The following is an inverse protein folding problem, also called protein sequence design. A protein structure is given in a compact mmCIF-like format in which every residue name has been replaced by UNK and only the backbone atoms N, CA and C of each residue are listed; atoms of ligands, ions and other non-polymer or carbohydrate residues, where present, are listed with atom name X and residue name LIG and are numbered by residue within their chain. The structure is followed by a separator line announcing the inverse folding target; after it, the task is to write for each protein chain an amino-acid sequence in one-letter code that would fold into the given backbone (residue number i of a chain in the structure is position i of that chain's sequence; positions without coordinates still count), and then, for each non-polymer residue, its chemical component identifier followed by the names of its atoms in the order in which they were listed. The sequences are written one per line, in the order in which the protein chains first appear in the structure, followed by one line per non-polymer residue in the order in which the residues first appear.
data_IF_669418861539
#
_entry.id   IF_669418861539
#
_cell.length_a   1.000
_cell.length_b   1.000
_cell.length_c   1.000
_cell.angle_alpha   90.00
_cell.angle_beta   90.00
_cell.angle_gamma   90.00
#
_symmetry.space_group_name_H-M   'P 1'
#
loop_
_entity.id
_entity.type
_entity.pdbx_description
1 polymer ?
#
# COMPACT_ATOMS: atom_id res chain seq x y z
N UNK A 1 -0.56 22.59 -14.57
CA UNK A 1 0.19 22.07 -13.35
C UNK A 1 -0.17 21.71 -11.86
N UNK A 2 -0.63 20.69 -11.65
CA UNK A 2 -0.98 20.19 -10.78
C UNK A 2 -0.18 20.42 -9.43
N UNK A 3 -0.46 20.78 -8.23
CA UNK A 3 0.38 20.94 -7.26
C UNK A 3 0.64 19.75 -6.62
N UNK A 4 1.94 19.36 -6.38
CA UNK A 4 2.01 17.91 -5.52
C UNK A 4 1.98 18.33 -4.16
N UNK A 5 1.31 17.59 -3.43
CA UNK A 5 1.16 17.53 -2.04
C UNK A 5 2.53 16.68 -1.24
N UNK A 6 2.78 17.83 -0.09
CA UNK A 6 4.02 17.72 0.29
C UNK A 6 3.65 16.29 1.41
N UNK A 7 4.58 15.21 1.09
CA UNK A 7 4.80 14.13 2.46
C UNK A 7 4.73 14.53 3.73
N UNK A 8 4.01 13.90 4.93
CA UNK A 8 3.94 13.86 5.93
C UNK A 8 5.01 13.80 6.97
N UNK A 9 6.00 14.73 7.45
CA UNK A 9 6.99 14.67 8.84
C UNK A 9 6.47 13.52 9.64
N UNK A 10 6.88 12.61 9.95
CA UNK A 10 6.77 12.00 11.34
C UNK A 10 8.09 12.58 12.84
N UNK A 11 7.14 12.34 13.84
CA UNK A 11 7.82 12.92 14.84
C UNK A 11 8.84 12.10 15.46
N UNK A 12 10.03 12.34 15.97
CA UNK A 12 11.08 11.75 16.93
C UNK A 12 10.78 10.81 18.17
N UNK A 13 10.80 9.56 18.65
CA UNK A 13 10.98 9.21 19.80
C UNK A 13 12.19 9.15 20.66
N UNK A 14 11.60 10.10 21.94
CA UNK A 14 12.08 9.73 23.03
C UNK A 14 11.23 10.50 23.88
N UNK A 15 11.16 9.86 25.75
CA UNK A 15 11.94 8.92 26.25
C UNK A 15 10.99 8.44 27.51
N UNK A 16 11.14 7.55 28.28
CA UNK A 16 10.66 7.86 29.59
C UNK A 16 11.92 7.24 30.69
N UNK A 17 11.96 7.80 31.80
CA UNK A 17 11.24 6.69 32.47
C UNK A 17 11.30 7.16 33.94
N UNK A 18 10.69 6.22 35.37
CA UNK A 18 10.54 6.44 36.73
C UNK A 18 8.90 6.71 37.54
N UNK A 19 8.20 6.01 38.22
CA UNK A 19 8.89 4.29 39.00
C UNK A 19 7.57 4.34 40.01
N UNK A 20 7.94 3.08 40.61
CA UNK A 20 7.13 2.58 41.93
C UNK A 20 5.48 1.58 41.59
N UNK A 21 5.16 0.71 42.26
CA UNK A 21 5.95 0.07 43.22
C UNK A 21 4.95 -1.08 43.39
N UNK A 22 5.29 -2.90 43.19
CA UNK A 22 4.80 -3.86 43.52
C UNK A 22 5.54 -4.83 43.33
N UNK A 23 6.36 -5.74 44.26
CA UNK A 23 6.64 -6.85 44.28
C UNK A 23 5.75 -8.07 44.27
N UNK A 24 5.78 -9.38 43.61
CA UNK A 24 5.87 -10.60 43.54
C UNK A 24 6.85 -11.35 43.07
N UNK A 25 6.61 -12.69 43.29
CA UNK A 25 7.72 -13.47 43.52
C UNK A 25 8.28 -14.31 42.12
N UNK A 26 9.66 -14.91 41.95
CA UNK A 26 9.91 -15.86 41.26
C UNK A 26 9.28 -16.56 40.26
N UNK A 27 8.87 -17.73 39.74
CA UNK A 27 8.98 -18.74 38.69
C UNK A 27 9.32 -18.62 37.35
N UNK A 28 10.41 -19.09 36.58
CA UNK A 28 10.43 -19.30 35.28
C UNK A 28 10.20 -20.51 34.32
N UNK A 29 9.18 -20.62 34.09
CA UNK A 29 8.25 -21.31 33.01
C UNK A 29 7.27 -21.44 32.15
N UNK A 30 7.96 -21.09 30.71
CA UNK A 30 7.67 -21.30 29.56
C UNK A 30 6.09 -21.54 29.31
N UNK A 31 5.16 -19.91 28.96
CA UNK A 31 4.89 -20.18 27.55
C UNK A 31 5.03 -19.00 26.89
N UNK A 32 6.08 -18.92 26.34
CA UNK A 32 6.71 -18.12 25.23
C UNK A 32 5.31 -18.37 24.13
N UNK A 33 4.18 -17.29 24.48
CA UNK A 33 3.31 -16.84 23.46
C UNK A 33 4.06 -16.47 22.23
N UNK A 34 4.76 -17.82 21.48
CA UNK A 34 5.15 -17.43 19.96
C UNK A 34 4.05 -16.47 19.46
N UNK A 35 4.01 -14.99 19.29
CA UNK A 35 3.50 -14.15 18.55
C UNK A 35 3.52 -15.21 17.04
N UNK A 36 2.87 -16.25 16.55
CA UNK A 36 2.39 -16.67 15.60
C UNK A 36 1.95 -16.37 14.86
N UNK A 37 1.43 -15.05 15.27
CA UNK A 37 0.79 -14.16 14.01
C UNK A 37 1.77 -13.94 12.66
N UNK A 38 2.15 -15.10 12.13
CA UNK A 38 2.22 -14.86 11.14
C UNK A 38 1.27 -14.82 9.90
N UNK A 39 0.03 -14.07 10.78
CA UNK A 39 -0.76 -13.53 9.64
C UNK A 39 0.03 -12.42 8.88
N UNK A 40 0.30 -12.50 7.73
CA UNK A 40 1.18 -12.02 6.80
C UNK A 40 0.22 -10.50 7.02
N UNK A 41 0.56 -9.28 7.35
CA UNK A 41 0.20 -7.96 7.03
C UNK A 41 -0.59 -7.84 5.50
N UNK A 42 -0.09 -9.24 4.58
CA UNK A 42 -0.40 -9.40 3.23
C UNK A 42 -1.75 -10.00 3.01
N UNK A 43 -2.63 -10.43 4.18
CA UNK A 43 -3.69 -11.33 3.95
C UNK A 43 -4.95 -10.73 4.36
N UNK A 44 -4.66 -9.25 4.57
CA UNK A 44 -5.76 -8.48 4.80
C UNK A 44 -5.73 -7.32 3.29
N UNK A 45 -4.75 -7.03 2.31
CA UNK A 45 -5.01 -5.80 1.76
C UNK A 45 -4.47 -6.42 0.58
N UNK A 46 -5.24 -6.36 -0.98
CA UNK A 46 -5.39 -6.39 -1.79
C UNK A 46 -4.25 -5.91 -2.42
N UNK A 47 -3.61 -4.88 -2.49
CA UNK A 47 -2.51 -4.37 -2.84
C UNK A 47 -1.94 -3.29 -1.66
N UNK A 48 -0.69 -3.53 -2.01
CA UNK A 48 0.89 -2.83 -1.04
C UNK A 48 1.16 -1.36 -1.88
N UNK A 49 1.57 -0.16 -1.62
CA UNK A 49 2.73 0.61 -2.45
C UNK A 49 3.89 -0.13 -2.72
N UNK A 50 4.42 -0.27 -3.73
CA UNK A 50 6.01 -0.69 -4.03
C UNK A 50 6.94 -0.05 -3.42
N UNK A 51 7.80 -0.96 -2.61
CA UNK A 51 9.02 -0.42 -2.33
C UNK A 51 8.96 0.16 -0.54
N UNK A 52 7.80 -0.12 -0.37
CA UNK A 52 7.49 -0.36 1.54
C UNK A 52 8.21 -1.11 1.98
N UNK A 53 8.74 -1.21 3.19
CA UNK A 53 9.07 -2.59 3.99
C UNK A 53 7.69 -2.82 5.00
N UNK A 54 7.68 -4.14 4.88
CA UNK A 54 6.17 -4.79 6.05
C UNK A 54 5.74 -3.69 7.15
N UNK A 55 6.47 -3.38 7.89
CA UNK A 55 6.35 -2.37 8.97
C UNK A 55 5.96 -1.48 8.55
N UNK A 56 6.12 -1.36 7.52
CA UNK A 56 5.40 0.40 6.71
C UNK A 56 4.36 0.55 6.20
N UNK A 57 3.90 -0.35 6.08
CA UNK A 57 2.49 -0.72 4.96
C UNK A 57 1.49 -0.83 5.92
N UNK A 58 0.93 -0.94 7.61
CA UNK A 58 0.42 0.00 8.15
C UNK A 58 -0.36 1.70 8.50
N UNK A 59 1.32 2.25 8.73
CA UNK A 59 1.33 3.38 9.23
C UNK A 59 1.09 4.23 7.56
N UNK A 60 1.08 3.23 6.51
CA UNK A 60 0.84 4.38 5.34
C UNK A 60 -0.82 3.95 5.09
N UNK A 61 -1.34 3.05 5.17
CA UNK A 61 -2.71 3.01 5.23
C UNK A 61 -3.50 3.66 6.45
N UNK A 62 -2.91 4.01 8.07
CA UNK A 62 -3.30 4.63 8.78
C UNK A 62 -3.70 5.89 8.45
N UNK A 63 -3.12 6.78 7.68
CA UNK A 63 -3.72 7.75 7.10
C UNK A 63 -4.30 7.93 6.08
N UNK A 64 -5.36 6.92 5.39
CA UNK A 64 -5.68 7.28 4.50
C UNK A 64 -7.15 7.17 5.48
N UNK A 65 -8.59 7.32 4.59
CA UNK A 65 -9.81 7.42 4.88
C UNK A 65 -9.93 5.60 4.63
N UNK A 66 -10.34 5.20 5.77
CA UNK A 66 -10.91 3.50 5.92
C UNK A 66 -11.48 2.83 4.54
N UNK A 67 -12.70 3.74 3.91
CA UNK A 67 -13.55 3.52 3.08
C UNK A 67 -12.69 3.35 1.85
N UNK A 68 -10.84 3.83 2.00
CA UNK A 68 -10.24 3.64 1.05
C UNK A 68 -9.10 3.00 0.97
N UNK A 69 -8.72 2.23 2.06
CA UNK A 69 -7.96 0.98 2.50
C UNK A 69 -8.23 -0.17 1.73
N UNK A 70 -7.24 -0.92 0.79
CA UNK A 70 -7.70 -1.26 -0.27
C UNK A 70 -8.13 -3.45 0.61
N UNK A 71 -8.71 -3.17 1.21
CA UNK A 71 -8.76 -4.69 2.43
C UNK A 71 -9.59 -5.44 1.29
N UNK A 72 -9.41 -7.08 1.29
CA UNK A 72 -9.91 -7.92 0.42
C UNK A 72 -11.88 -7.68 0.79
N UNK A 73 -12.11 -8.19 -0.77
CA UNK A 73 -13.42 -7.82 -0.49
C UNK A 73 -14.26 -6.42 -0.31
N UNK A 74 -13.35 -4.89 -0.32
CA UNK A 74 -13.97 -4.45 0.95
C UNK A 74 -14.46 -2.83 0.07
N UNK A 75 -15.24 -2.38 0.51
CA UNK A 75 -15.18 -0.85 -0.13
C UNK A 75 -14.01 0.06 -0.57
N UNK A 76 -12.76 -0.12 -0.43
CA UNK A 76 -11.79 0.38 -0.58
C UNK A 76 -10.88 -0.43 -1.56
N UNK A 77 -11.21 -1.70 -1.78
CA UNK A 77 -10.34 -2.54 -3.05
C UNK A 77 -11.16 -1.65 -4.54
N UNK A 78 -12.37 -2.13 -4.43
CA UNK A 78 -13.17 -1.72 -5.30
C UNK A 78 -12.93 0.09 -5.72
N UNK A 79 -12.68 1.13 -4.74
CA UNK A 79 -12.02 2.32 -5.07
C UNK A 79 -10.92 1.76 -5.69
N UNK A 80 -9.80 1.58 -5.39
CA UNK A 80 -8.84 1.11 -5.70
C UNK A 80 -8.98 0.92 -7.45
N UNK A 81 -9.78 -0.41 -7.44
CA UNK A 81 -10.03 -0.53 -8.67
C UNK A 81 -10.68 0.56 -9.66
N UNK A 82 -11.45 1.08 -9.12
CA UNK A 82 -12.20 2.85 -10.21
C UNK A 82 -10.56 3.17 -9.99
N UNK A 83 -9.94 3.71 -9.08
CA UNK A 83 -8.72 4.80 -9.71
C UNK A 83 -8.05 4.03 -10.63
N UNK A 84 -7.56 2.71 -10.62
CA UNK A 84 -6.47 2.07 -11.48
C UNK A 84 -7.75 2.37 -13.12
N UNK A 85 -8.97 1.95 -13.37
CA UNK A 85 -9.28 1.87 -14.40
C UNK A 85 -9.32 3.81 -15.15
N UNK A 86 -9.29 4.76 -13.81
CA UNK A 86 -9.59 5.78 -14.71
C UNK A 86 -7.83 6.43 -14.62
N UNK A 87 -7.00 5.94 -14.10
CA UNK A 87 -5.56 6.10 -14.58
C UNK A 87 -4.82 5.44 -15.60
N UNK A 88 -5.63 4.50 -15.87
CA UNK A 88 -4.96 3.48 -17.07
C UNK A 88 -6.22 3.28 -18.33
N UNK A 89 -6.28 4.83 -18.91
CA UNK A 89 -7.27 4.25 -19.81
C UNK A 89 -6.84 3.64 -20.86
N UNK A 90 -7.55 3.29 -21.95
CA UNK A 90 -7.56 1.99 -22.95
C UNK A 90 -6.69 2.25 -24.20
N UNK A 91 -6.69 3.64 -24.11
CA UNK A 91 -5.67 4.34 -25.34
C UNK A 91 -4.06 4.39 -24.78
N UNK A 92 -3.85 4.05 -23.36
CA UNK A 92 -2.42 3.47 -23.34
C UNK A 92 -1.97 2.27 -23.39
N UNK A 93 -2.98 1.46 -23.98
CA UNK A 93 -2.59 0.12 -23.86
C UNK A 93 -2.92 -0.19 -25.50
N UNK A 94 -4.39 -0.01 -25.77
CA UNK A 94 -4.61 -0.51 -27.35
C UNK A 94 -4.67 0.36 -28.43
N UNK A 95 -3.61 0.36 -29.42
CA UNK A 95 -3.88 1.00 -30.21
C UNK A 95 -5.28 1.79 -31.08
N UNK A 96 -6.08 0.20 -31.29
CA UNK A 96 -7.69 0.89 -31.78
C UNK A 96 -8.79 1.58 -31.31
N UNK A 97 -7.96 2.40 -29.75
CA UNK A 97 -8.92 3.51 -29.03
C UNK A 97 -8.21 4.34 -29.58
N UNK A 98 -7.10 4.41 -29.80
CA UNK A 98 -6.90 5.57 -30.55
C UNK A 98 -7.08 6.84 -31.72
N UNK A 99 -6.93 7.45 -32.41
CA UNK A 99 -8.33 7.68 -33.54
C UNK A 99 -6.90 8.84 -34.31
N UNK A 100 -6.11 9.12 -34.05
CA UNK A 100 -4.92 10.06 -34.67
C UNK A 100 -3.65 9.57 -34.81
N UNK A 101 -3.47 8.08 -34.25
CA UNK A 101 -1.54 7.75 -34.11
C UNK A 101 -1.03 7.54 -35.53
N UNK A 102 -0.32 8.28 -35.87
CA UNK A 102 0.92 7.12 -37.23
C UNK A 102 1.31 5.89 -36.80
N UNK A 103 1.86 5.57 -38.16
CA UNK A 103 2.19 3.95 -38.00
C UNK A 103 3.50 3.86 -37.28
N UNK A 104 4.14 4.65 -37.06
CA UNK A 104 5.36 4.32 -36.04
C UNK A 104 4.92 5.05 -34.36
N UNK A 105 3.82 6.16 -34.26
CA UNK A 105 3.62 5.66 -33.04
C UNK A 105 2.63 4.56 -32.78
N UNK A 106 1.81 3.62 -33.67
CA UNK A 106 0.93 2.86 -32.81
C UNK A 106 1.90 1.62 -33.09
N UNK A 107 3.26 1.88 -33.57
CA UNK A 107 4.18 0.65 -33.25
C UNK A 107 5.14 1.02 -31.76
N UNK A 108 5.64 1.98 -31.37
CA UNK A 108 5.71 2.82 -30.09
C UNK A 108 4.79 1.91 -29.06
N UNK A 109 3.52 2.40 -29.34
CA UNK A 109 2.44 1.84 -28.37
C UNK A 109 2.67 0.79 -27.70
N UNK A 110 2.35 -0.17 -29.57
CA UNK A 110 2.42 -1.49 -29.18
C UNK A 110 3.75 -2.03 -28.30
N UNK A 111 5.02 -1.49 -28.53
CA UNK A 111 6.07 -1.77 -28.29
C UNK A 111 6.22 -1.63 -26.36
N UNK A 112 5.47 -0.44 -26.30
CA UNK A 112 5.45 0.16 -25.19
C UNK A 112 4.51 -0.22 -23.96
N UNK A 113 3.38 -0.92 -24.64
CA UNK A 113 1.85 -1.72 -24.21
C UNK A 113 2.71 -3.34 -23.50
N UNK A 114 3.72 -3.60 -24.63
CA UNK A 114 4.28 -4.91 -23.95
C UNK A 114 5.25 -4.63 -22.82
N UNK A 115 5.96 -3.80 -22.75
CA UNK A 115 7.18 -3.84 -21.99
C UNK A 115 6.44 -3.84 -20.54
N UNK A 116 5.48 -2.97 -20.63
CA UNK A 116 4.55 -2.51 -18.92
C UNK A 116 3.85 -3.58 -18.39
N UNK A 117 3.50 -4.70 -19.06
CA UNK A 117 3.01 -5.88 -18.56
C UNK A 117 3.53 -6.83 -18.19
#
# INVERSE_FOLDING_TARGET
VSPSLPPPSLPPPDSTPDKLLGKAVLDPQRHSHSDDDSGCALEEYTWVPPGLRPDQVHLYFSVLPEDKVPYVNSAGERYRVRQLLHQLPPHDNEVRYCHSLSDEERKELRLFSAQRK
#
